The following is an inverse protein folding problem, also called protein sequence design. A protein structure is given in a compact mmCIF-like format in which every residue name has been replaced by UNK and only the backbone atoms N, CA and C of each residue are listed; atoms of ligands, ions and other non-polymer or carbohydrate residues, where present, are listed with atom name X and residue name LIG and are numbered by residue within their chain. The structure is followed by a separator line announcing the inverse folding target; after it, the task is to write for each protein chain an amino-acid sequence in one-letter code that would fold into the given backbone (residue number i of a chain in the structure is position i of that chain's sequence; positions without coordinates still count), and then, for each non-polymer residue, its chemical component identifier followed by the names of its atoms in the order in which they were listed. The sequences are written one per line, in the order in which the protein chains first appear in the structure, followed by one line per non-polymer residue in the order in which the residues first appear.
data_IF_817436223918
#
_entry.id   IF_817436223918
#
_cell.length_a   1.000
_cell.length_b   1.000
_cell.length_c   1.000
_cell.angle_alpha   90.00
_cell.angle_beta   90.00
_cell.angle_gamma   90.00
#
_symmetry.space_group_name_H-M   'P 1'
#
loop_
_entity.id
_entity.type
_entity.pdbx_description
1 polymer ?
#
# COMPACT_ATOMS: atom_id res chain seq x y z
N UNK A 1 44.64 -8.55 7.20
CA UNK A 1 43.57 -7.73 7.42
C UNK A 1 43.47 -7.21 6.92
N UNK A 2 42.63 -6.72 5.82
CA UNK A 2 42.17 -5.48 4.81
C UNK A 2 41.90 -4.71 5.75
N UNK A 3 42.09 -3.31 5.49
CA UNK A 3 42.07 -1.89 6.50
C UNK A 3 40.07 -2.06 6.85
N UNK A 4 39.64 -2.36 5.41
CA UNK A 4 37.91 -2.28 5.73
C UNK A 4 37.27 -3.35 6.49
N UNK A 5 38.02 -4.50 6.51
CA UNK A 5 37.45 -5.77 7.44
C UNK A 5 37.48 -5.45 9.03
N UNK A 6 38.92 -5.05 8.94
CA UNK A 6 38.87 -4.08 10.59
C UNK A 6 38.28 -3.85 11.11
N UNK A 7 37.81 -2.47 10.18
CA UNK A 7 37.07 -1.27 10.43
C UNK A 7 35.23 -2.17 10.26
N UNK A 8 35.08 -2.55 9.82
CA UNK A 8 33.90 -3.95 9.51
C UNK A 8 33.46 -4.62 10.99
N UNK A 9 34.53 -5.12 11.76
CA UNK A 9 34.61 -5.85 12.83
C UNK A 9 34.71 -5.16 13.89
N UNK A 10 35.20 -3.56 14.41
CA UNK A 10 35.07 -2.79 15.13
C UNK A 10 33.80 -2.22 15.26
N UNK A 11 33.12 -2.02 13.82
CA UNK A 11 31.75 -1.20 14.12
C UNK A 11 30.35 -2.42 14.73
N UNK A 12 31.07 -3.89 14.28
CA UNK A 12 30.25 -4.96 15.03
C UNK A 12 30.18 -5.19 16.61
N UNK A 13 31.68 -4.89 16.90
CA UNK A 13 32.16 -5.11 18.27
C UNK A 13 31.41 -3.66 18.99
N UNK A 14 31.18 -2.88 18.43
CA UNK A 14 31.00 -1.57 18.96
C UNK A 14 29.48 -1.80 19.57
N UNK A 15 28.50 -2.43 18.35
CA UNK A 15 27.10 -2.79 17.67
C UNK A 15 26.41 -3.71 18.89
N UNK A 16 27.76 -4.63 19.54
CA UNK A 16 27.10 -6.02 20.16
C UNK A 16 27.75 -5.69 21.71
N UNK A 17 28.38 -4.09 22.25
CA UNK A 17 28.56 -3.75 22.87
C UNK A 17 27.38 -2.50 23.71
N UNK A 18 26.61 -2.50 22.62
CA UNK A 18 25.73 -1.43 22.42
C UNK A 18 25.72 0.09 22.42
N UNK A 19 26.92 0.19 21.92
CA UNK A 19 27.94 1.64 21.60
C UNK A 19 27.32 2.33 20.02
N UNK A 20 26.95 3.63 20.36
CA UNK A 20 26.96 4.22 19.29
C UNK A 20 28.16 4.07 17.88
N UNK A 21 27.51 4.32 16.91
CA UNK A 21 28.64 4.28 15.66
C UNK A 21 28.57 4.89 14.73
N UNK A 22 27.49 6.12 14.97
CA UNK A 22 27.52 7.28 14.21
C UNK A 22 28.68 8.15 14.02
N UNK A 23 29.84 8.37 15.72
CA UNK A 23 31.00 9.16 15.44
C UNK A 23 31.79 8.79 14.34
N UNK A 24 31.61 7.07 14.24
CA UNK A 24 32.63 6.60 12.96
C UNK A 24 31.99 6.97 12.06
N UNK A 25 30.53 6.40 11.38
CA UNK A 25 29.68 7.03 10.40
C UNK A 25 30.66 8.40 10.14
N UNK A 26 29.98 9.17 11.05
CA UNK A 26 30.21 11.24 10.56
C UNK A 26 31.54 10.80 9.84
N UNK A 27 32.97 10.20 10.66
CA UNK A 27 33.89 10.30 10.32
C UNK A 27 34.45 9.52 8.72
N UNK A 28 33.39 8.26 8.50
CA UNK A 28 33.87 7.77 7.25
C UNK A 28 33.18 8.99 6.02
N UNK A 29 31.73 9.50 6.68
CA UNK A 29 31.49 10.01 5.44
C UNK A 29 32.17 11.59 4.80
N UNK A 30 32.52 12.25 5.63
CA UNK A 30 33.93 13.27 5.52
C UNK A 30 35.45 12.66 4.99
N UNK A 31 35.93 11.32 5.11
CA UNK A 31 37.54 11.09 5.17
C UNK A 31 37.21 10.14 4.29
N UNK A 32 36.46 9.12 3.92
CA UNK A 32 36.01 7.67 3.49
C UNK A 32 34.56 7.57 2.84
N UNK A 33 34.37 8.37 1.76
CA UNK A 33 32.44 8.26 1.58
C UNK A 33 32.50 6.63 0.86
N UNK A 34 33.86 6.26 -0.05
CA UNK A 34 33.60 5.35 -0.58
C UNK A 34 33.41 3.91 0.28
N UNK A 35 34.68 3.82 1.22
CA UNK A 35 34.51 2.91 2.55
C UNK A 35 33.47 2.96 3.23
N UNK A 36 32.19 4.12 3.65
CA UNK A 36 31.02 3.76 4.12
C UNK A 36 29.87 2.87 3.03
N UNK A 37 29.86 3.65 1.86
CA UNK A 37 28.95 2.45 0.77
C UNK A 37 29.34 1.64 0.86
N UNK A 38 30.89 1.24 0.60
CA UNK A 38 30.85 -0.12 1.04
C UNK A 38 30.31 -1.05 1.53
N UNK A 39 30.47 -0.39 3.32
CA UNK A 39 29.91 -1.05 4.22
C UNK A 39 28.49 -1.16 4.56
N UNK A 40 27.72 0.22 3.90
CA UNK A 40 26.35 0.03 3.02
C UNK A 40 25.60 -0.74 2.48
N UNK A 41 26.05 -0.96 1.36
CA UNK A 41 25.43 -1.27 0.20
C UNK A 41 26.32 -2.35 -0.34
N UNK A 42 27.14 -2.55 -0.02
CA UNK A 42 28.46 -3.23 -1.10
C UNK A 42 28.66 -4.89 -0.37
N UNK A 43 29.36 -5.39 -1.53
CA UNK A 43 29.96 -7.19 -0.54
C UNK A 43 30.30 -7.30 0.62
N UNK A 44 30.98 -5.93 1.40
CA UNK A 44 31.14 -6.47 2.65
C UNK A 44 30.13 -5.38 3.69
N UNK A 45 29.43 -4.97 3.25
CA UNK A 45 27.72 -4.60 3.67
C UNK A 45 27.45 -5.29 5.44
N UNK A 46 27.38 -4.31 6.34
CA UNK A 46 27.09 -4.75 7.44
C UNK A 46 25.56 -5.38 7.53
N UNK A 47 25.32 -6.35 7.95
CA UNK A 47 23.88 -7.31 7.96
C UNK A 47 23.54 -7.18 9.56
N UNK A 48 23.31 -5.75 9.82
CA UNK A 48 23.22 -5.74 11.42
C UNK A 48 21.43 -4.75 11.65
N UNK A 49 20.68 -4.82 11.93
CA UNK A 49 19.82 -4.03 12.42
C UNK A 49 20.23 -2.76 12.89
N UNK A 50 21.55 -2.93 14.13
CA UNK A 50 21.26 -1.44 14.30
C UNK A 50 22.22 -1.01 13.66
N UNK A 51 23.20 -1.53 13.07
CA UNK A 51 23.54 -0.94 11.74
C UNK A 51 23.34 0.03 10.57
N UNK A 52 21.95 -0.54 10.49
CA UNK A 52 20.85 0.02 9.38
C UNK A 52 20.37 1.14 10.25
N UNK A 53 19.79 1.33 11.27
CA UNK A 53 19.70 2.19 12.14
C UNK A 53 20.22 3.30 12.35
N UNK A 54 21.53 3.17 12.30
CA UNK A 54 22.62 4.20 12.57
C UNK A 54 22.87 4.74 10.92
N UNK A 55 22.61 3.96 10.27
CA UNK A 55 22.77 4.61 8.62
C UNK A 55 21.98 5.42 8.97
N UNK A 56 20.64 5.24 9.22
CA UNK A 56 19.63 6.14 8.81
C UNK A 56 19.78 7.30 9.11
N UNK A 57 20.27 7.82 9.78
CA UNK A 57 20.73 9.11 10.25
C UNK A 57 21.45 9.91 9.43
N UNK A 58 22.12 9.32 8.87
CA UNK A 58 23.24 9.87 7.52
C UNK A 58 22.44 9.71 6.32
N UNK A 59 21.31 9.29 5.76
CA UNK A 59 20.25 9.20 4.84
C UNK A 59 20.79 10.08 3.46
N UNK A 60 20.58 11.37 3.67
CA UNK A 60 20.51 12.26 3.22
C UNK A 60 22.09 12.60 2.58
N UNK A 61 23.26 12.88 3.17
CA UNK A 61 24.49 12.33 3.12
C UNK A 61 24.71 11.47 1.95
N UNK A 62 24.55 10.49 2.70
CA UNK A 62 24.64 8.61 1.59
C UNK A 62 24.60 9.19 0.33
N UNK A 63 22.86 9.69 0.38
CA UNK A 63 21.72 10.17 -1.15
C UNK A 63 22.91 10.86 -1.93
N UNK A 64 23.30 11.82 -0.97
CA UNK A 64 24.16 12.95 -2.51
C UNK A 64 25.32 12.45 -3.04
N UNK A 65 26.04 11.28 -2.29
CA UNK A 65 27.06 10.32 -2.68
C UNK A 65 26.81 9.58 -4.15
N UNK A 66 26.03 9.03 -3.99
CA UNK A 66 25.02 8.24 -4.76
C UNK A 66 25.63 8.28 -6.30
N UNK A 67 25.53 9.13 -6.62
CA UNK A 67 25.66 10.09 -7.93
C UNK A 67 27.09 10.00 -8.38
N UNK A 68 27.82 10.55 -7.31
CA UNK A 68 29.16 10.40 -7.78
C UNK A 68 29.82 9.02 -7.71
N UNK A 69 29.41 7.99 -7.17
CA UNK A 69 29.75 6.10 -7.00
C UNK A 69 29.04 6.09 -8.28
N UNK A 70 27.63 6.09 -8.91
CA UNK A 70 27.16 5.81 -9.77
C UNK A 70 26.29 4.54 -9.67
N UNK A 71 26.09 4.71 -8.33
CA UNK A 71 24.83 3.46 -7.91
C UNK A 71 23.72 4.31 -8.13
N UNK A 72 22.83 3.81 -8.70
CA UNK A 72 21.09 4.02 -8.62
C UNK A 72 20.24 4.06 -7.27
N UNK A 73 19.42 5.48 -7.17
CA UNK A 73 18.84 5.11 -6.05
C UNK A 73 17.98 4.47 -5.52
N UNK A 74 17.15 3.67 -6.73
CA UNK A 74 16.51 2.26 -6.66
C UNK A 74 16.97 1.07 -6.11
N UNK A 75 18.56 0.81 -6.29
CA UNK A 75 18.61 -0.15 -6.04
C UNK A 75 19.78 -0.06 -4.84
N UNK A 76 20.08 1.11 -4.23
CA UNK A 76 20.30 1.18 -3.37
C UNK A 76 19.19 1.15 -1.77
N UNK A 77 17.95 1.41 -2.42
CA UNK A 77 17.22 1.31 -1.16
C UNK A 77 16.44 -0.15 -1.60
N UNK A 78 16.67 -0.58 -2.11
CA UNK A 78 16.53 -2.23 -2.06
C UNK A 78 16.82 -3.20 -1.90
N UNK A 79 18.46 -2.79 -1.60
CA UNK A 79 19.11 -3.20 -1.10
C UNK A 79 19.33 -3.03 0.77
N UNK A 80 19.17 -2.32 0.99
CA UNK A 80 18.81 -1.61 2.37
C UNK A 80 17.61 -2.48 2.49
N UNK A 81 16.37 -2.19 2.20
CA UNK A 81 15.45 -3.32 2.34
C UNK A 81 15.39 -4.84 2.76
N UNK A 82 16.39 -4.67 1.46
CA UNK A 82 16.75 -6.30 1.48
C UNK A 82 17.86 -7.12 3.12
N UNK A 83 18.29 -5.72 3.51
CA UNK A 83 19.13 -5.79 4.92
C UNK A 83 18.55 -5.66 5.88
N UNK A 84 17.17 -5.21 6.18
CA UNK A 84 16.29 -4.48 7.24
C UNK A 84 15.63 -5.06 7.79
N UNK A 85 15.36 -6.57 7.63
CA UNK A 85 14.95 -7.65 8.42
C UNK A 85 13.52 -6.86 8.99
N UNK A 86 13.37 -6.80 10.30
CA UNK A 86 11.92 -6.00 10.52
C UNK A 86 11.85 -4.63 10.99
N UNK A 87 12.86 -4.38 10.27
CA UNK A 87 12.87 -2.55 10.12
C UNK A 87 12.15 -2.04 8.82
N UNK A 88 12.24 -3.48 8.09
CA UNK A 88 11.55 -3.00 6.98
C UNK A 88 10.05 -1.90 6.88
N UNK A 89 9.68 -1.82 7.77
CA UNK A 89 8.13 -0.86 7.72
C UNK A 89 8.50 -0.06 8.34
N UNK A 90 9.76 0.92 8.95
CA UNK A 90 10.15 2.10 9.24
C UNK A 90 10.64 2.78 8.11
N UNK A 91 12.05 1.58 7.19
CA UNK A 91 12.57 2.08 6.34
C UNK A 91 11.52 2.71 4.84
N UNK A 92 10.79 1.48 4.74
CA UNK A 92 9.93 2.41 3.54
C UNK A 92 8.92 3.81 3.86
N UNK A 93 8.66 3.75 5.35
CA UNK A 93 8.17 5.06 6.20
C UNK A 93 9.25 6.16 5.95
N UNK A 94 9.86 6.29 6.28
CA UNK A 94 11.01 7.32 6.00
C UNK A 94 11.37 7.20 4.40
N UNK A 95 11.10 6.71 3.94
CA UNK A 95 11.23 6.61 2.16
C UNK A 95 10.09 7.55 1.05
N UNK A 96 8.93 7.05 2.39
CA UNK A 96 7.55 7.93 1.50
C UNK A 96 7.70 9.47 2.05
N UNK A 97 7.96 9.84 3.45
CA UNK A 97 8.30 11.03 3.76
C UNK A 97 9.12 11.74 2.94
N UNK A 98 10.27 11.08 2.33
CA UNK A 98 11.43 11.90 1.64
C UNK A 98 11.18 12.01 -0.22
N UNK A 99 10.47 10.69 -0.40
CA UNK A 99 10.22 10.25 -2.03
C UNK A 99 9.27 9.80 -2.38
N UNK A 100 8.28 10.08 -2.01
CA UNK A 100 7.46 9.57 -2.45
C UNK A 100 6.64 10.03 -3.93
N UNK A 101 6.90 10.90 -4.36
CA UNK A 101 7.21 11.56 -4.94
C UNK A 101 8.10 11.21 -6.49
N UNK A 102 8.64 10.69 -6.40
CA UNK A 102 9.78 9.82 -7.26
C UNK A 102 9.05 8.62 -8.23
N UNK A 103 9.32 8.76 -9.29
CA UNK A 103 8.85 7.65 -10.18
C UNK A 103 9.50 6.47 -10.13
N UNK A 104 10.39 6.00 -9.15
CA UNK A 104 11.41 4.77 -8.82
C UNK A 104 10.59 3.88 -7.42
N UNK A 105 9.85 4.59 -7.00
CA UNK A 105 9.22 4.61 -5.88
C UNK A 105 8.00 3.24 -5.94
N UNK A 106 7.56 3.33 -7.34
CA UNK A 106 6.46 2.75 -7.81
C UNK A 106 6.98 1.44 -7.74
N UNK A 107 8.18 1.62 -8.92
CA UNK A 107 8.62 0.41 -9.09
C UNK A 107 9.74 -0.45 -8.12
N UNK A 108 10.11 0.73 -7.43
CA UNK A 108 10.80 -0.53 -6.02
C UNK A 108 9.52 -0.94 -4.70
N UNK A 109 8.53 -0.48 -4.91
CA UNK A 109 7.68 -0.91 -3.73
C UNK A 109 7.21 -2.27 -4.54
N UNK A 110 7.16 -1.85 -6.16
CA UNK A 110 6.18 -3.56 -7.12
C UNK A 110 7.35 -4.92 -6.38
N UNK A 111 8.35 -4.25 -6.35
CA UNK A 111 9.25 -5.57 -5.74
C UNK A 111 9.37 -6.57 -4.95
N UNK A 112 8.62 -5.48 -3.77
CA UNK A 112 8.40 -6.43 -2.10
C UNK A 112 6.91 -7.36 -2.63
N UNK A 113 6.49 -6.77 -3.72
CA UNK A 113 4.95 -7.68 -3.94
C UNK A 113 4.20 -7.55 -2.29
N UNK A 114 4.72 -6.24 -1.62
CA UNK A 114 3.40 -6.08 -1.01
C UNK A 114 2.37 -4.89 -0.78
N UNK A 115 1.28 -5.63 -1.00
CA UNK A 115 -0.09 -4.72 -1.39
C UNK A 115 0.02 -3.54 0.00
N UNK A 116 0.55 -3.59 1.19
CA UNK A 116 0.89 -2.67 2.54
C UNK A 116 1.33 -1.54 2.07
N UNK A 117 2.62 -2.06 1.25
CA UNK A 117 3.17 -0.82 1.29
C UNK A 117 2.63 0.08 0.06
N UNK A 118 2.02 -0.30 -0.81
CA UNK A 118 1.47 0.69 -1.79
C UNK A 118 0.20 0.98 -1.51
N UNK A 119 -0.49 0.42 -0.46
CA UNK A 119 -2.08 1.02 0.17
C UNK A 119 -0.91 2.52 0.89
N UNK A 120 -0.09 1.90 2.05
CA UNK A 120 0.66 3.36 2.40
C UNK A 120 1.07 4.26 1.61
N UNK A 121 1.72 4.30 0.45
CA UNK A 121 1.94 5.13 -0.65
C UNK A 121 1.14 5.82 -0.83
N UNK A 122 -0.04 5.30 -1.75
CA UNK A 122 -1.46 5.53 -1.75
C UNK A 122 -1.60 6.92 -0.32
N UNK A 123 -2.03 6.37 0.45
CA UNK A 123 -2.00 7.61 1.50
C UNK A 123 -1.12 8.41 1.57
N UNK A 124 0.05 8.36 1.43
CA UNK A 124 1.02 9.33 1.53
C UNK A 124 0.75 10.67 0.07
N UNK A 125 0.40 9.93 -0.85
CA UNK A 125 -0.14 10.64 -1.72
C UNK A 125 -0.97 11.83 -2.04
N UNK A 126 -2.29 10.65 -1.13
CA UNK A 126 -3.55 11.76 -0.52
C UNK A 126 -2.96 12.52 0.64
N UNK A 127 -2.25 12.55 1.34
CA UNK A 127 -1.89 13.73 2.58
C UNK A 127 -0.75 14.86 1.73
N UNK A 128 -0.42 14.73 0.68
CA UNK A 128 1.12 15.51 0.34
C UNK A 128 0.26 16.06 -1.04
N UNK A 129 0.18 15.51 -1.97
CA UNK A 129 -0.92 16.02 -3.18
C UNK A 129 -2.40 14.90 -3.67
N UNK A 130 -2.73 15.20 -3.66
CA UNK A 130 -4.21 14.56 -4.14
C UNK A 130 -4.57 14.52 -5.37
N UNK A 131 -4.50 15.69 -5.87
CA UNK A 131 -4.18 15.53 -7.23
C UNK A 131 -3.71 14.71 -8.39
N UNK A 132 -2.22 13.88 -7.66
CA UNK A 132 -1.69 12.96 -8.63
C UNK A 132 -2.03 11.22 -7.66
N UNK A 133 -2.92 11.29 -6.63
CA UNK A 133 -2.86 9.97 -6.12
C UNK A 133 -3.84 8.48 -6.98
N UNK A 134 -4.50 9.50 -8.09
CA UNK A 134 -5.24 8.26 -8.90
C UNK A 134 -4.21 7.89 -10.30
N UNK A 135 -3.48 8.77 -10.17
CA UNK A 135 -2.44 8.54 -11.41
C UNK A 135 -1.75 7.26 -10.63
N UNK A 136 -1.22 7.61 -10.00
CA UNK A 136 -0.54 6.55 -8.72
C UNK A 136 -1.24 5.45 -8.75
N UNK A 137 -2.46 5.23 -8.53
CA UNK A 137 -3.32 4.13 -8.12
C UNK A 137 -3.84 3.76 -9.07
N UNK A 138 -3.99 4.35 -10.38
CA UNK A 138 -3.34 3.52 -12.21
C UNK A 138 -2.65 2.98 -12.11
N UNK A 139 -1.05 3.31 -11.95
CA UNK A 139 0.16 2.47 -12.14
C UNK A 139 0.29 1.28 -11.44
N UNK A 140 -0.20 1.54 -9.87
CA UNK A 140 -0.33 0.35 -9.13
C UNK A 140 -1.71 -0.92 -9.76
N UNK A 141 -2.78 -0.63 -10.11
CA UNK A 141 -3.91 -1.39 -10.69
C UNK A 141 -3.24 -1.81 -12.26
N UNK A 142 -2.00 -1.13 -13.18
CA UNK A 142 -1.39 -2.01 -13.74
C UNK A 142 -0.55 -2.82 -13.91
N UNK A 143 -0.15 -2.65 -12.67
CA UNK A 143 1.11 -3.84 -11.69
C UNK A 143 0.42 -4.95 -10.65
N UNK A 144 -0.55 -5.12 -11.15
CA UNK A 144 -1.74 -5.76 -10.09
C UNK A 144 -2.04 -6.16 -8.67
N UNK A 145 -1.99 -4.58 -8.25
CA UNK A 145 -1.97 -4.03 -7.24
C UNK A 145 -3.30 -3.50 -6.86
N UNK A 146 -4.71 -3.91 -7.53
CA UNK A 146 -6.26 -3.78 -7.33
C UNK A 146 -6.74 -3.82 -6.22
N UNK A 147 -5.89 -5.05 -4.93
CA UNK A 147 -6.62 -4.90 -3.67
C UNK A 147 -5.99 -3.77 -2.43
N UNK A 148 -4.97 -3.46 -2.69
CA UNK A 148 -4.10 -1.91 -2.08
C UNK A 148 -5.00 -1.14 -2.54
N UNK A 149 -5.07 -0.77 -3.85
CA UNK A 149 -6.00 0.83 -4.30
C UNK A 149 -7.30 0.42 -3.99
N UNK A 150 -8.03 -0.66 -4.02
CA UNK A 150 -9.82 -0.66 -3.14
C UNK A 150 -9.46 -0.51 -2.03
N UNK A 151 -8.38 -0.96 -1.18
CA UNK A 151 -8.55 -1.18 0.53
C UNK A 151 -8.23 0.75 0.39
N UNK A 152 -7.26 1.32 -0.40
CA UNK A 152 -7.44 2.69 0.05
C UNK A 152 -8.34 3.85 -0.70
N UNK A 153 -9.33 3.20 -1.42
CA UNK A 153 -10.28 3.82 -1.70
C UNK A 153 -11.63 3.38 -0.91
N UNK A 154 -11.63 2.59 -0.17
CA UNK A 154 -12.21 2.21 0.88
C UNK A 154 -12.13 3.66 1.97
N UNK A 155 -10.59 3.50 2.22
CA UNK A 155 -10.49 4.10 3.47
C UNK A 155 -10.77 5.44 3.16
N UNK A 156 -9.97 6.30 2.42
CA UNK A 156 -10.59 7.38 1.74
C UNK A 156 -11.39 8.09 1.26
N UNK A 157 -12.25 6.95 0.83
CA UNK A 157 -13.72 7.38 -0.39
C UNK A 157 -14.03 7.90 -1.43
N UNK A 158 -12.68 6.89 -2.13
CA UNK A 158 -12.26 7.72 -3.46
C UNK A 158 -12.85 7.09 -4.27
N UNK A 159 -13.80 7.80 -4.87
CA UNK A 159 -15.05 7.20 -5.99
C UNK A 159 -14.09 6.94 -7.33
N UNK A 160 -13.37 8.25 -7.30
CA UNK A 160 -12.63 7.71 -8.68
C UNK A 160 -12.27 6.73 -9.05
N UNK A 161 -11.34 5.77 -8.00
CA UNK A 161 -11.15 4.25 -8.05
C UNK A 161 -11.66 3.46 -8.58
N UNK A 162 -13.06 3.37 -8.50
CA UNK A 162 -14.43 2.47 -9.01
C UNK A 162 -14.06 2.54 -10.49
N UNK A 163 -13.79 3.74 -11.15
CA UNK A 163 -13.29 3.59 -12.95
C UNK A 163 -12.16 3.09 -13.25
N UNK A 164 -11.42 3.01 -11.99
CA UNK A 164 -9.55 2.74 -12.56
C UNK A 164 -9.67 1.36 -12.66
N UNK A 165 -10.69 0.83 -11.35
CA UNK A 165 -10.61 -0.85 -11.25
C UNK A 165 -11.61 -1.18 -12.37
N UNK A 166 -12.80 -0.39 -13.16
CA UNK A 166 -13.27 -1.44 -14.14
C UNK A 166 -12.70 -0.97 -15.09
N UNK A 167 -12.22 0.03 -15.58
CA UNK A 167 -11.15 0.35 -16.71
C UNK A 167 -10.10 -1.24 -16.65
N UNK A 168 -9.24 -1.27 -15.91
CA UNK A 168 -8.54 -2.31 -15.81
C UNK A 168 -8.95 -3.28 -15.80
N UNK A 169 -10.02 -3.80 -15.43
CA UNK A 169 -11.18 -5.26 -15.70
C UNK A 169 -11.67 -5.83 -14.43
N UNK A 170 -11.04 -5.11 -13.46
CA UNK A 170 -11.06 -5.84 -11.79
C UNK A 170 -12.14 -5.56 -11.34
N UNK A 171 -13.36 -5.79 -12.00
CA UNK A 171 -14.65 -5.27 -11.58
C UNK A 171 -15.58 -5.95 -10.22
N UNK A 172 -14.64 -6.58 -9.74
CA UNK A 172 -15.00 -7.19 -8.72
C UNK A 172 -14.43 -6.47 -7.14
N UNK A 173 -13.39 -5.80 -7.34
CA UNK A 173 -12.84 -4.82 -6.68
C UNK A 173 -13.50 -3.42 -6.54
N UNK A 174 -13.78 -3.26 -8.11
CA UNK A 174 -14.67 -2.03 -8.23
C UNK A 174 -16.05 -2.44 -7.47
N UNK A 175 -17.13 -3.27 -7.81
CA UNK A 175 -17.84 -3.69 -7.04
C UNK A 175 -17.69 -3.43 -5.60
N UNK A 176 -17.10 -4.04 -4.64
CA UNK A 176 -16.66 -3.75 -3.60
C UNK A 176 -16.73 -2.36 -2.88
N UNK A 177 -15.78 -1.78 -3.62
CA UNK A 177 -15.44 -0.53 -3.16
C UNK A 177 -16.84 0.55 -3.15
N UNK A 178 -17.61 0.26 -4.56
CA UNK A 178 -19.08 1.12 -4.69
C UNK A 178 -20.25 0.65 -3.36
N UNK A 179 -19.66 -0.83 -3.42
CA UNK A 179 -20.74 -1.20 -2.04
C UNK A 179 -20.12 -0.63 -0.65
N UNK A 180 -19.24 -0.18 -0.04
CA UNK A 180 -18.36 0.21 0.71
C UNK A 180 -19.19 2.12 0.52
N UNK A 181 -18.85 2.74 -0.41
CA UNK A 181 -18.93 4.07 -0.59
C UNK A 181 -20.36 4.61 -0.41
N UNK A 182 -21.59 3.75 -1.27
CA UNK A 182 -22.73 3.97 -1.49
C UNK A 182 -23.57 3.84 0.34
N UNK A 183 -22.66 3.78 1.45
CA UNK A 183 -23.27 4.07 2.31
C UNK A 183 -23.09 5.15 3.34
N UNK A 184 -21.94 6.37 2.33
CA UNK A 184 -21.12 7.10 2.80
C UNK A 184 -21.67 8.58 2.66
N UNK A 185 -22.17 8.54 1.11
CA UNK A 185 -21.63 9.86 0.51
C UNK A 185 -22.77 10.03 -0.46
N UNK A 186 -24.14 9.91 -0.33
CA UNK A 186 -25.56 9.87 -0.80
C UNK A 186 -25.55 9.34 -2.23
N UNK A 187 -25.29 8.69 -2.60
CA UNK A 187 -26.18 7.28 -3.28
C UNK A 187 -25.58 7.60 -4.85
N UNK A 188 -26.14 8.59 -5.26
CA UNK A 188 -26.49 8.90 -6.76
C UNK A 188 -25.08 9.10 -8.07
N UNK A 189 -24.06 10.11 -7.17
CA UNK A 189 -23.63 10.32 -8.83
C UNK A 189 -22.19 9.67 -9.08
N UNK A 190 -21.60 8.77 -8.27
CA UNK A 190 -20.70 8.03 -8.49
C UNK A 190 -21.47 6.49 -9.33
N UNK A 191 -23.14 6.06 -9.07
CA UNK A 191 -23.35 4.95 -9.36
C UNK A 191 -24.42 6.01 -11.03
N UNK A 192 -24.91 7.01 -11.20
CA UNK A 192 -25.08 7.40 -12.43
C UNK A 192 -23.93 7.27 -13.81
N UNK A 193 -23.14 8.32 -12.51
CA UNK A 193 -21.41 7.74 -13.33
C UNK A 193 -21.47 6.47 -14.07
N UNK A 194 -21.12 5.12 -13.05
CA UNK A 194 -20.68 3.98 -13.43
C UNK A 194 -21.83 2.98 -14.48
N UNK A 195 -23.26 3.92 -14.02
CA UNK A 195 -23.78 3.60 -15.37
C UNK A 195 -23.50 4.15 -16.82
N UNK A 196 -23.18 5.27 -16.97
CA UNK A 196 -22.88 6.01 -17.91
C UNK A 196 -21.48 5.35 -18.79
N UNK A 197 -20.54 5.14 -18.00
CA UNK A 197 -18.97 4.16 -18.42
C UNK A 197 -19.39 2.58 -18.74
N UNK A 198 -20.34 1.81 -18.01
CA UNK A 198 -20.51 0.35 -18.16
C UNK A 198 -21.86 0.26 -19.16
N UNK A 199 -22.67 1.21 -19.68
CA UNK A 199 -23.97 0.98 -20.45
C UNK A 199 -24.64 -0.13 -19.85
N UNK A 200 -25.04 -0.58 -20.96
CA UNK A 200 -26.06 -2.35 -20.97
C UNK A 200 -25.24 -3.19 -19.97
N UNK A 201 -24.13 -3.05 -19.19
CA UNK A 201 -23.20 -3.95 -18.71
C UNK A 201 -23.32 -3.39 -17.29
N UNK A 202 -23.64 -2.69 -16.92
CA UNK A 202 -23.95 -2.02 -15.59
C UNK A 202 -25.34 -3.23 -14.73
N UNK A 203 -25.89 -3.58 -15.30
CA UNK A 203 -27.01 -5.05 -14.29
C UNK A 203 -25.68 -5.65 -14.13
N UNK A 204 -24.87 -6.25 -14.75
CA UNK A 204 -24.30 -7.35 -14.23
C UNK A 204 -23.27 -6.77 -13.10
N UNK A 205 -23.10 -5.84 -13.32
CA UNK A 205 -22.34 -4.70 -12.08
C UNK A 205 -23.02 -4.48 -10.91
N UNK A 206 -23.71 -4.39 -10.92
CA UNK A 206 -25.00 -4.13 -9.88
C UNK A 206 -25.13 -6.00 -9.42
N UNK A 207 -25.06 -6.80 -10.23
CA UNK A 207 -25.47 -8.37 -9.89
C UNK A 207 -23.85 -8.34 -8.89
N UNK A 208 -22.75 -8.08 -9.26
CA UNK A 208 -21.32 -8.14 -8.51
C UNK A 208 -21.30 -7.69 -7.43
N UNK A 209 -21.92 -6.20 -7.33
CA UNK A 209 -22.27 -5.45 -6.24
C UNK A 209 -23.68 -6.19 -5.12
N UNK A 210 -24.08 -6.51 -5.19
CA UNK A 210 -25.05 -7.38 -4.72
C UNK A 210 -24.57 -8.59 -3.84
N UNK A 211 -23.45 -9.13 -4.31
CA UNK A 211 -22.65 -10.21 -4.32
C UNK A 211 -21.85 -9.83 -3.31
N UNK A 212 -21.34 -8.59 -2.83
CA UNK A 212 -20.36 -8.09 -2.14
C UNK A 212 -21.42 -7.81 -0.86
N UNK A 213 -22.55 -7.25 -1.05
CA UNK A 213 -23.18 -6.63 0.23
C UNK A 213 -23.24 -7.72 1.69
N UNK A 214 -22.53 -7.59 2.72
CA UNK A 214 -22.52 -8.05 4.02
C UNK A 214 -22.82 -7.21 5.40
N UNK A 215 -23.62 -6.02 4.71
CA UNK A 215 -24.62 -5.66 6.13
C UNK A 215 -25.95 -5.16 5.53
N UNK A 216 -26.80 -4.97 6.11
CA UNK A 216 -28.43 -4.78 5.84
C UNK A 216 -28.37 -3.35 5.36
N UNK A 217 -27.53 -2.68 5.81
CA UNK A 217 -27.14 -1.19 5.37
C UNK A 217 -27.08 -0.79 3.97
N UNK A 218 -26.14 -1.68 3.83
CA UNK A 218 -25.71 -1.88 2.22
C UNK A 218 -26.83 -1.54 1.29
N UNK A 219 -27.18 -2.92 1.51
CA UNK A 219 -28.27 -3.61 0.63
C UNK A 219 -29.47 -2.37 0.74
N UNK A 220 -29.84 -1.91 1.79
CA UNK A 220 -30.44 -0.84 1.75
C UNK A 220 -30.47 0.38 0.72
N UNK A 221 -29.23 0.60 0.63
CA UNK A 221 -28.72 1.56 -0.31
C UNK A 221 -28.79 1.15 -1.87
N UNK A 222 -28.41 0.28 -1.76
CA UNK A 222 -28.18 -0.70 -3.34
C UNK A 222 -29.62 -1.25 -3.74
N UNK A 223 -30.74 -1.32 -2.89
CA UNK A 223 -32.16 -1.34 -3.20
C UNK A 223 -32.70 -0.06 -4.32
N UNK A 224 -31.93 0.80 -4.02
CA UNK A 224 -32.91 1.87 -4.80
C UNK A 224 -32.28 2.04 -6.12
N UNK A 225 -31.11 1.73 -6.68
CA UNK A 225 -30.63 1.01 -8.15
C UNK A 225 -30.99 -0.45 -8.41
N UNK A 226 -31.58 -0.93 -7.37
CA UNK A 226 -32.29 -2.30 -8.13
C UNK A 226 -33.49 -1.98 -8.65
N UNK A 227 -34.47 -1.49 -8.40
CA UNK A 227 -35.89 -1.38 -8.74
C UNK A 227 -36.03 -1.28 -9.89
N UNK A 228 -34.69 -0.29 -10.50
CA UNK A 228 -34.78 0.11 -11.84
C UNK A 228 -34.79 -1.68 -13.06
N UNK A 229 -34.04 -2.45 -12.10
CA UNK A 229 -33.82 -4.12 -12.86
C UNK A 229 -34.66 -4.94 -12.55
N UNK A 230 -35.85 -5.25 -13.00
CA UNK A 230 -36.36 -6.47 -12.08
C UNK A 230 -35.65 -7.72 -12.50
N UNK A 231 -34.83 -8.23 -13.42
CA UNK A 231 -33.87 -9.20 -13.77
C UNK A 231 -33.42 -9.62 -12.75
N UNK A 232 -33.06 -8.20 -11.12
CA UNK A 232 -31.82 -8.49 -10.37
C UNK A 232 -32.94 -9.00 -9.10
N UNK A 233 -34.10 -8.95 -8.95
CA UNK A 233 -34.78 -8.72 -7.80
C UNK A 233 -34.99 -10.26 -7.55
N UNK A 234 -34.82 -11.24 -8.39
CA UNK A 234 -34.89 -12.65 -7.46
C UNK A 234 -33.56 -12.66 -6.59
N UNK A 235 -32.56 -12.27 -7.39
CA UNK A 235 -30.98 -12.38 -6.65
C UNK A 235 -31.29 -11.19 -4.80
N UNK A 236 -31.69 -10.14 -5.18
CA UNK A 236 -32.17 -9.28 -3.87
C UNK A 236 -32.77 -10.20 -2.85
N UNK A 237 -33.90 -10.46 -3.24
CA UNK A 237 -34.62 -11.50 -2.30
C UNK A 237 -34.16 -12.77 -1.81
N UNK A 238 -33.14 -13.16 -2.80
CA UNK A 238 -32.43 -14.33 -1.82
C UNK A 238 -30.99 -13.80 -1.25
N UNK A 239 -30.60 -12.67 -1.30
CA UNK A 239 -29.47 -12.09 -0.63
C UNK A 239 -30.11 -11.82 0.66
N UNK A 240 -31.56 -11.29 0.48
CA UNK A 240 -32.50 -10.69 1.99
C UNK A 240 -32.50 -12.24 3.01
N UNK A 241 -32.87 -13.23 2.38
CA UNK A 241 -33.33 -14.40 2.90
C UNK A 241 -32.21 -15.01 3.73
N UNK A 242 -30.67 -14.74 2.88
CA UNK A 242 -29.54 -15.29 3.10
C UNK A 242 -29.00 -14.68 4.64
N UNK A 243 -28.98 -13.07 4.26
CA UNK A 243 -28.72 -12.34 5.45
C UNK A 243 -29.85 -12.34 6.69
N UNK A 244 -31.05 -12.43 6.82
CA UNK A 244 -32.16 -12.87 7.58
C UNK A 244 -31.28 -14.37 8.64
N UNK A 245 -31.18 -15.29 7.66
CA UNK A 245 -30.83 -16.79 8.28
C UNK A 245 -29.93 -16.58 8.92
N UNK A 246 -28.56 -15.63 8.60
CA UNK A 246 -27.57 -15.51 9.46
C UNK A 246 -27.82 -14.78 10.82
N UNK A 247 -29.00 -13.51 10.55
CA UNK A 247 -28.96 -12.63 11.84
C UNK A 247 -29.72 -13.57 12.90
N UNK A 248 -30.50 -14.46 12.56
CA UNK A 248 -31.29 -15.94 13.69
C UNK A 248 -30.45 -16.45 14.06
N UNK A 249 -29.52 -16.98 13.05
CA UNK A 249 -28.57 -17.86 13.47
C UNK A 249 -27.15 -17.57 14.60
N UNK A 250 -26.78 -15.98 14.03
CA UNK A 250 -26.09 -15.38 15.43
C UNK A 250 -26.43 -15.10 16.58
N UNK A 251 -27.45 -14.64 16.51
CA UNK A 251 -28.90 -14.42 17.79
C UNK A 251 -28.28 -15.37 18.81
N UNK A 252 -29.17 -16.64 18.10
CA UNK A 252 -29.16 -17.66 18.93
C UNK A 252 -28.05 -18.45 19.33
N UNK A 253 -26.38 -18.40 19.27
CA UNK A 253 -25.46 -17.62 20.06
C UNK A 253 -25.42 -17.23 20.84
N UNK A 254 -25.61 -16.11 20.91
CA UNK A 254 -25.61 -14.74 21.96
C UNK A 254 -26.34 -14.97 23.09
N UNK A 255 -27.22 -15.95 23.05
CA UNK A 255 -28.76 -16.25 24.14
C UNK A 255 -27.99 -17.33 24.95
N UNK A 256 -26.97 -17.90 24.36
CA UNK A 256 -26.85 -19.09 25.37
C UNK A 256 -25.27 -18.95 25.95
N UNK A 257 -24.84 -18.00 25.75
CA UNK A 257 -23.33 -17.11 26.73
C UNK A 257 -23.84 -16.36 27.94
N UNK A 258 -25.06 -16.30 28.04
CA UNK A 258 -25.49 -15.36 29.03
C UNK A 258 -26.07 -16.09 30.19
#
# INVERSE_FOLDING_TARGET
MNHQESLRITIQERLEQGKSVEGILSQLLERAPYTLLDLVFGPQAIQDERFLTAILVFLEDIEELLPLSRIPIDQFYHRLLSLAGSQEAMLIERLLERHFSKDWMVDLLRRFQSGRYVFNHLLFWAENDEEQVLECAAQYVSLGFAAAVEQYAVEKRESEAIFLLLEAGFCEFAARVCVNLIKSEGETYYMERTAAVLGPQFSQFLELCLGCVQRTSELKALDVYLRWYPSLQPVLIKKIKKMERRRKAGGAKAVNRG
#
